data_IF_804791111448
#
_entry.id   IF_804791111448
#
_cell.length_a   1.000
_cell.length_b   1.000
_cell.length_c   1.000
_cell.angle_alpha   90.00
_cell.angle_beta   90.00
_cell.angle_gamma   90.00
#
_symmetry.space_group_name_H-M   'P 1'
#
loop_
_entity.id
_entity.type
_entity.pdbx_description
1 polymer ?
#
# COMPACT_ATOMS: atom_id res chain seq x y z
N UNK A 1 -3.38 26.35 20.87
CA UNK A 1 -2.94 24.45 19.99
C UNK A 1 -2.24 23.89 20.34
N UNK A 2 -0.85 24.37 19.10
CA UNK A 2 0.36 23.89 19.43
C UNK A 2 0.98 23.49 20.45
N UNK A 3 1.20 24.16 21.63
CA UNK A 3 1.65 24.16 22.55
C UNK A 3 1.39 23.36 23.85
N UNK A 4 -0.21 23.17 23.51
CA UNK A 4 -1.24 22.78 24.60
C UNK A 4 -0.68 21.19 23.81
N UNK A 5 -0.79 20.70 22.67
CA UNK A 5 -1.14 18.97 22.38
C UNK A 5 0.01 18.88 21.64
N UNK A 6 0.79 19.31 20.85
CA UNK A 6 1.47 19.37 19.27
C UNK A 6 2.42 18.11 20.22
N UNK A 7 3.61 18.56 21.26
CA UNK A 7 4.80 18.15 21.89
C UNK A 7 4.16 16.68 22.93
N UNK A 8 3.20 16.79 23.19
CA UNK A 8 3.11 15.53 24.09
C UNK A 8 2.64 14.06 23.13
N UNK A 9 1.58 15.01 21.86
CA UNK A 9 1.86 13.42 21.09
C UNK A 9 2.88 13.06 20.63
N UNK A 10 3.52 14.44 19.56
CA UNK A 10 4.98 14.04 19.14
C UNK A 10 6.11 13.35 19.68
N UNK A 11 5.91 13.74 21.10
CA UNK A 11 6.74 12.48 22.12
C UNK A 11 6.31 11.43 22.39
N UNK A 12 4.99 11.20 22.38
CA UNK A 12 4.15 9.73 22.58
C UNK A 12 3.50 9.62 24.27
N UNK A 13 3.57 11.18 24.63
CA UNK A 13 3.39 10.89 25.92
C UNK A 13 1.51 10.35 25.67
N UNK A 14 0.26 10.91 24.96
CA UNK A 14 -0.33 11.43 24.60
C UNK A 14 -0.68 10.82 23.06
N UNK A 15 -1.53 9.96 23.01
CA UNK A 15 -2.10 9.25 21.77
C UNK A 15 -2.81 10.29 20.72
N UNK A 16 -3.34 9.62 19.40
CA UNK A 16 -3.76 10.36 18.21
C UNK A 16 -4.80 9.76 17.10
N UNK A 17 -6.11 10.12 16.89
CA UNK A 17 -6.83 8.98 16.15
C UNK A 17 -7.16 10.15 15.18
N UNK A 18 -7.85 9.70 14.44
CA UNK A 18 -8.51 10.39 13.12
C UNK A 18 -10.31 10.12 13.27
N UNK A 19 -11.27 10.84 13.41
CA UNK A 19 -11.87 10.40 13.60
C UNK A 19 -13.28 10.90 12.27
N UNK A 20 -13.18 10.19 11.55
CA UNK A 20 -14.27 10.17 9.92
C UNK A 20 -15.31 9.52 9.90
N UNK A 21 -15.41 8.44 10.12
CA UNK A 21 -16.07 7.60 10.00
C UNK A 21 -17.21 7.40 10.65
N UNK A 22 -18.80 7.32 10.01
CA UNK A 22 -20.11 7.43 10.62
C UNK A 22 -20.80 5.59 9.77
N UNK A 23 -21.90 5.54 10.61
CA UNK A 23 -22.30 4.09 10.18
C UNK A 23 -22.72 4.30 8.60
N UNK A 24 -23.19 5.24 8.62
CA UNK A 24 -23.81 5.58 6.98
C UNK A 24 -22.81 6.62 6.30
N UNK A 25 -21.50 6.69 6.55
CA UNK A 25 -20.51 7.53 5.97
C UNK A 25 -18.92 7.00 5.90
N UNK A 26 -19.00 6.00 5.48
CA UNK A 26 -17.93 5.54 5.16
C UNK A 26 -16.97 6.18 4.07
N UNK A 27 -16.90 6.19 2.42
CA UNK A 27 -16.51 6.17 1.10
C UNK A 27 -17.04 7.63 0.90
N UNK A 28 -18.81 7.73 1.33
CA UNK A 28 -18.93 8.75 1.56
C UNK A 28 -19.04 9.68 2.99
N UNK A 29 -18.36 10.48 3.15
CA UNK A 29 -17.46 10.86 4.45
C UNK A 29 -17.98 12.17 4.25
N UNK A 30 -18.87 12.62 3.00
CA UNK A 30 -19.82 13.77 3.03
C UNK A 30 -20.98 13.87 3.76
N UNK A 31 -21.74 12.47 3.75
CA UNK A 31 -22.61 12.23 4.67
C UNK A 31 -22.91 12.34 6.70
N UNK A 32 -21.74 12.59 6.61
CA UNK A 32 -21.18 12.84 8.13
C UNK A 32 -22.34 13.97 9.13
N UNK A 33 -23.15 13.18 9.82
CA UNK A 33 -24.28 13.75 10.64
C UNK A 33 -24.23 14.54 12.05
N UNK A 34 -22.10 13.72 12.66
CA UNK A 34 -21.65 14.65 13.91
C UNK A 34 -21.61 15.89 13.41
N UNK A 35 -22.08 16.88 14.90
CA UNK A 35 -22.27 18.63 14.79
C UNK A 35 -21.37 18.98 15.56
N UNK A 36 -20.70 20.38 15.62
CA UNK A 36 -20.38 21.28 16.64
C UNK A 36 -21.05 22.57 16.38
N UNK A 37 -20.93 22.56 17.82
CA UNK A 37 -22.49 24.09 18.01
C UNK A 37 -21.15 24.80 19.11
N UNK A 38 -20.82 26.17 17.99
CA UNK A 38 -19.99 26.88 18.37
C UNK A 38 -20.56 27.29 20.02
N UNK A 39 -19.59 27.38 21.50
CA UNK A 39 -20.02 28.17 22.06
C UNK A 39 -19.30 29.56 22.80
N UNK A 40 -19.93 30.51 23.55
CA UNK A 40 -19.67 31.84 23.54
C UNK A 40 -17.99 31.91 24.29
N UNK A 41 -17.43 30.85 24.53
CA UNK A 41 -15.93 31.11 25.49
C UNK A 41 -15.18 30.42 24.15
N UNK A 42 -15.86 30.14 22.83
CA UNK A 42 -14.60 29.94 21.80
C UNK A 42 -14.51 28.57 21.31
N UNK A 43 -14.66 27.44 22.34
CA UNK A 43 -15.08 26.08 22.46
C UNK A 43 -15.91 25.48 21.58
N UNK A 44 -16.14 24.33 20.85
CA UNK A 44 -17.33 23.65 20.48
C UNK A 44 -17.87 22.46 21.18
N UNK A 45 -19.17 22.54 20.98
CA UNK A 45 -19.70 20.98 21.61
C UNK A 45 -19.69 20.42 20.62
N UNK A 46 -19.14 18.93 20.40
CA UNK A 46 -19.28 17.95 19.35
C UNK A 46 -20.41 16.66 20.16
N UNK A 47 -21.71 16.83 19.18
CA UNK A 47 -22.17 15.36 19.18
C UNK A 47 -22.40 14.60 18.08
N UNK A 48 -22.44 13.30 18.70
CA UNK A 48 -22.60 12.73 17.21
C UNK A 48 -21.47 11.22 17.73
N UNK A 49 -21.84 10.08 16.68
CA UNK A 49 -21.38 8.91 16.61
C UNK A 49 -20.01 8.77 15.87
N UNK A 50 -19.22 8.40 16.13
CA UNK A 50 -17.86 7.52 15.03
C UNK A 50 -17.54 6.28 15.01
N UNK A 51 -17.69 5.57 13.69
CA UNK A 51 -17.46 3.98 14.27
C UNK A 51 -15.98 3.67 13.27
N UNK A 52 -14.93 2.12 13.74
CA UNK A 52 -14.09 2.10 13.29
C UNK A 52 -12.56 2.75 13.72
N UNK A 53 -13.03 3.66 15.01
CA UNK A 53 -11.81 4.15 14.66
C UNK A 53 -10.46 3.67 15.27
N UNK A 54 -9.41 3.45 14.79
CA UNK A 54 -7.96 2.93 15.71
C UNK A 54 -7.44 3.50 16.06
N UNK A 55 -7.44 3.17 17.41
CA UNK A 55 -6.51 3.41 18.69
C UNK A 55 -7.71 4.13 19.71
N UNK A 56 -8.94 4.31 19.28
CA UNK A 56 -10.08 4.96 19.88
C UNK A 56 -9.71 5.22 21.07
N UNK A 57 -9.58 3.62 22.18
CA UNK A 57 -9.80 3.88 23.06
C UNK A 57 -8.38 2.58 23.58
N UNK A 58 -7.44 3.32 24.77
CA UNK A 58 -6.42 2.58 24.97
C UNK A 58 -5.84 3.16 26.69
N UNK A 59 -4.82 2.28 27.09
CA UNK A 59 -4.00 2.59 28.70
C UNK A 59 -2.84 2.32 28.44
N UNK A 60 -2.13 2.54 27.17
CA UNK A 60 -0.76 3.21 27.22
C UNK A 60 -0.13 3.96 26.92
N UNK A 61 -1.34 5.11 27.05
CA UNK A 61 -1.14 6.79 26.79
C UNK A 61 -1.85 7.59 27.76
N UNK A 62 -1.69 8.54 28.45
CA UNK A 62 -2.33 9.58 29.46
C UNK A 62 -3.49 10.07 28.77
N UNK A 63 -3.05 10.62 27.99
CA UNK A 63 -4.69 11.27 26.97
C UNK A 63 -4.83 10.63 25.37
N UNK A 64 -5.74 10.90 24.74
CA UNK A 64 -6.13 10.42 23.55
C UNK A 64 -6.67 11.57 22.97
N UNK A 65 -5.83 12.08 21.97
CA UNK A 65 -6.63 13.54 20.91
C UNK A 65 -7.02 13.06 19.75
N UNK A 66 -8.68 13.48 19.91
CA UNK A 66 -9.06 12.60 18.50
C UNK A 66 -9.43 13.71 17.74
N UNK A 67 -9.08 13.75 16.73
CA UNK A 67 -9.23 14.47 15.12
C UNK A 67 -11.06 14.54 14.47
N UNK A 68 -11.42 15.21 14.76
CA UNK A 68 -12.95 14.75 14.83
C UNK A 68 -13.66 15.60 13.81
N UNK A 69 -13.99 15.23 12.75
CA UNK A 69 -14.93 15.79 11.36
C UNK A 69 -16.26 15.64 12.17
N UNK A 70 -16.84 17.03 11.79
CA UNK A 70 -18.21 17.17 11.86
C UNK A 70 -18.63 18.83 11.10
N UNK A 71 -19.85 18.54 11.38
CA UNK A 71 -20.53 20.31 10.65
C UNK A 71 -21.22 20.88 12.12
N UNK A 72 -21.02 22.32 11.51
CA UNK A 72 -20.95 23.25 11.64
C UNK A 72 -22.56 23.85 11.85
N UNK A 73 -23.10 24.78 12.53
CA UNK A 73 -24.60 24.87 12.16
C UNK A 73 -24.78 25.72 10.42
N UNK A 74 -25.56 25.34 10.00
CA UNK A 74 -25.47 26.18 8.43
C UNK A 74 -24.45 25.99 6.98
N UNK A 75 -23.55 25.07 7.89
CA UNK A 75 -22.35 24.63 7.21
C UNK A 75 -23.46 23.69 5.77
N UNK A 76 -22.98 24.10 4.10
CA UNK A 76 -22.84 23.27 3.42
C UNK A 76 -23.29 22.13 3.47
N UNK A 77 -24.21 21.01 2.82
CA UNK A 77 -23.74 19.47 2.47
C UNK A 77 -22.78 18.93 1.60
N UNK A 78 -22.31 18.10 2.47
CA UNK A 78 -21.20 17.14 1.38
C UNK A 78 -19.87 17.51 2.22
N UNK A 79 -18.67 17.07 1.79
CA UNK A 79 -17.81 17.09 2.11
C UNK A 79 -16.98 18.97 2.74
N UNK A 80 -17.51 19.25 1.81
CA UNK A 80 -16.86 21.01 1.59
C UNK A 80 -17.71 21.36 2.78
N UNK A 81 -18.85 20.79 3.63
CA UNK A 81 -19.32 21.78 4.75
C UNK A 81 -18.88 20.97 5.80
N UNK A 82 -17.72 20.28 6.06
CA UNK A 82 -16.88 19.49 7.31
C UNK A 82 -15.93 20.49 7.75
N UNK A 83 -15.76 20.47 9.25
CA UNK A 83 -14.63 21.44 9.81
C UNK A 83 -13.82 20.06 10.53
N UNK A 84 -12.78 20.16 10.91
CA UNK A 84 -11.76 19.59 11.93
C UNK A 84 -11.52 20.00 13.25
N UNK A 85 -12.13 19.01 14.40
CA UNK A 85 -12.08 19.56 15.56
C UNK A 85 -10.87 19.04 16.50
N UNK A 86 -10.06 19.47 17.13
CA UNK A 86 -9.39 19.03 18.31
C UNK A 86 -10.44 18.41 19.92
N UNK A 87 -10.44 17.13 19.99
CA UNK A 87 -11.24 16.79 20.80
C UNK A 87 -10.71 15.78 21.90
N UNK A 88 -9.78 16.23 23.30
CA UNK A 88 -9.35 15.09 23.90
C UNK A 88 -10.02 14.34 24.56
N UNK A 89 -9.84 12.94 25.14
CA UNK A 89 -10.61 12.25 25.97
C UNK A 89 -10.37 12.91 27.01
N UNK A 90 -9.35 13.20 27.86
CA UNK A 90 -9.03 14.41 29.13
C UNK A 90 -9.12 15.60 28.65
N UNK A 91 -9.75 16.69 29.55
CA UNK A 91 -9.66 17.84 29.00
C UNK A 91 -8.61 18.44 28.99
N UNK A 92 -8.00 19.59 28.45
CA UNK A 92 -6.88 19.95 28.82
C UNK A 92 -6.69 21.59 29.96
N UNK A 93 -6.01 21.38 30.34
CA UNK A 93 -5.86 23.39 31.09
C UNK A 93 -5.10 24.14 30.61
N UNK A 94 -5.28 25.24 30.95
CA UNK A 94 -4.70 26.07 29.87
C UNK A 94 -3.26 26.05 30.10
N UNK A 95 -2.33 25.32 31.45
CA UNK A 95 -1.13 24.76 31.97
C UNK A 95 -0.82 23.91 31.07
N UNK A 96 -1.76 23.05 30.41
CA UNK A 96 -1.14 21.72 29.75
C UNK A 96 -1.66 20.75 30.66
N UNK A 97 -1.85 21.30 31.65
CA UNK A 97 -1.97 19.73 32.63
C UNK A 97 -3.59 19.20 32.66
N UNK A 98 -3.89 17.84 33.04
CA UNK A 98 -4.97 16.74 32.68
C UNK A 98 -5.96 17.79 33.59
N UNK A 99 -7.51 18.22 32.99
CA UNK A 99 -8.32 18.27 33.83
C UNK A 99 -8.91 16.93 34.40
N UNK A 100 -10.34 17.18 34.19
CA UNK A 100 -11.37 15.97 34.06
C UNK A 100 -11.66 15.30 32.55
N UNK A 101 -12.15 14.26 33.19
CA UNK A 101 -12.49 13.54 31.78
C UNK A 101 -13.77 14.19 30.80
N UNK A 102 -13.83 14.39 29.55
CA UNK A 102 -14.16 15.03 28.76
C UNK A 102 -15.36 13.71 28.29
N UNK A 103 -16.77 14.49 27.32
CA UNK A 103 -17.95 13.73 27.58
C UNK A 103 -17.56 12.99 26.28
N UNK A 104 -16.51 12.16 25.61
CA UNK A 104 -16.58 10.98 24.63
C UNK A 104 -16.22 9.45 25.38
N UNK A 105 -17.48 8.87 25.16
CA UNK A 105 -17.32 7.21 25.21
C UNK A 105 -17.33 6.38 24.24
N UNK A 106 -16.29 5.31 24.61
CA UNK A 106 -16.40 3.82 23.91
C UNK A 106 -17.16 2.95 23.81
N UNK A 107 -18.57 3.38 23.03
CA UNK A 107 -19.17 2.74 23.14
C UNK A 107 -19.02 0.64 22.49
N UNK A 108 -18.33 0.64 21.87
CA UNK A 108 -17.75 -0.96 21.74
C UNK A 108 -16.25 -0.54 21.09
N UNK A 109 -15.77 -2.14 20.98
CA UNK A 109 -14.59 -2.01 20.21
C UNK A 109 -14.64 -3.50 19.61
N UNK A 110 -14.63 -3.29 18.27
CA UNK A 110 -14.75 -4.28 16.93
C UNK A 110 -14.33 -5.34 17.44
N UNK A 111 -14.79 -6.52 16.80
CA UNK A 111 -14.50 -8.05 16.86
C UNK A 111 -14.08 -8.48 14.94
N UNK A 112 -12.82 -8.37 14.96
CA UNK A 112 -11.80 -8.00 14.14
C UNK A 112 -11.33 -9.57 13.43
N UNK A 113 -11.01 -9.64 11.85
CA UNK A 113 -10.79 -10.68 11.69
C UNK A 113 -9.04 -11.03 12.14
N UNK A 114 -8.41 -10.01 12.32
CA UNK A 114 -6.97 -9.36 12.49
C UNK A 114 -7.02 -8.30 12.87
N UNK A 115 -5.43 -7.86 13.31
CA UNK A 115 -5.46 -6.75 13.31
C UNK A 115 -5.31 -6.62 15.25
N UNK A 116 -5.69 -7.85 16.08
CA UNK A 116 -6.49 -7.67 17.51
C UNK A 116 -6.09 -6.70 18.18
N UNK A 117 -4.64 -6.63 18.45
CA UNK A 117 -3.85 -5.30 19.23
C UNK A 117 -4.00 -4.05 19.08
N UNK A 118 -4.60 -3.96 17.61
CA UNK A 118 -5.49 -2.64 17.80
C UNK A 118 -6.28 -2.85 17.80
N UNK A 119 -7.19 -1.47 19.20
CA UNK A 119 -7.95 -1.71 19.52
C UNK A 119 -9.25 -0.66 18.47
N UNK A 120 -9.91 -0.63 17.67
CA UNK A 120 -11.40 -0.42 16.58
C UNK A 120 -12.24 0.01 17.63
N UNK A 121 -12.65 1.33 17.74
CA UNK A 121 -13.59 1.31 18.49
C UNK A 121 -14.91 2.45 17.55
N UNK A 122 -15.79 2.20 18.56
CA UNK A 122 -17.11 3.11 18.34
C UNK A 122 -16.95 4.50 19.21
N UNK A 123 -16.98 5.75 19.15
CA UNK A 123 -17.03 6.20 19.50
C UNK A 123 -18.56 7.43 19.69
N UNK A 124 -18.66 7.45 20.77
CA UNK A 124 -20.21 8.38 20.54
C UNK A 124 -19.60 9.80 21.83
N UNK A 125 -19.61 11.03 21.38
CA UNK A 125 -19.55 12.43 21.18
C UNK A 125 -20.60 12.84 21.90
N UNK A 126 -20.40 13.49 23.13
CA UNK A 126 -21.61 14.36 23.82
C UNK A 126 -22.77 13.68 24.48
N UNK A 127 -22.54 12.63 24.63
CA UNK A 127 -23.95 11.92 25.24
C UNK A 127 -24.36 12.93 26.19
N UNK A 128 -23.97 13.64 26.86
CA UNK A 128 -24.34 14.07 27.71
C UNK A 128 -24.49 15.74 27.86
N UNK A 129 -24.15 16.68 26.21
CA UNK A 129 -23.90 17.67 25.69
C UNK A 129 -22.85 18.17 26.51
N UNK A 130 -21.92 17.53 27.07
CA UNK A 130 -20.53 18.03 27.40
C UNK A 130 -19.15 18.10 26.63
N UNK A 131 -19.22 17.60 25.37
CA UNK A 131 -18.05 17.02 24.69
C UNK A 131 -17.59 18.54 24.12
N UNK A 132 -16.29 18.95 24.54
CA UNK A 132 -15.61 20.50 23.74
C UNK A 132 -14.50 19.71 23.36
N UNK A 133 -14.37 20.48 22.01
CA UNK A 133 -13.58 20.39 20.95
C UNK A 133 -12.79 21.81 20.50
N UNK A 134 -11.84 21.87 20.06
CA UNK A 134 -11.16 23.18 19.54
C UNK A 134 -11.07 23.77 18.06
N UNK A 135 -11.91 23.95 16.98
CA UNK A 135 -11.75 24.29 15.54
C UNK A 135 -9.87 24.04 15.42
N UNK A 136 -10.01 23.09 14.59
CA UNK A 136 -8.23 23.04 13.51
C UNK A 136 -8.31 23.80 12.43
N UNK A 137 -7.77 24.96 12.32
CA UNK A 137 -8.11 25.89 11.28
C UNK A 137 -8.92 27.12 11.04
N UNK A 138 -9.62 27.16 9.86
CA UNK A 138 -11.11 27.66 9.81
C UNK A 138 -11.82 26.81 9.30
N UNK A 139 -13.05 26.82 9.37
CA UNK A 139 -14.84 26.63 9.46
C UNK A 139 -14.33 26.20 7.35
N UNK A 140 -14.83 25.06 7.74
CA UNK A 140 -15.51 24.31 6.06
C UNK A 140 -13.81 23.90 5.73
N UNK A 141 -12.51 23.91 6.19
CA UNK A 141 -11.53 23.79 5.97
C UNK A 141 -11.28 21.89 6.44
N UNK A 142 -12.23 21.31 6.69
CA UNK A 142 -11.92 19.71 7.49
C UNK A 142 -11.18 19.11 6.94
N UNK A 143 -11.62 18.93 5.64
CA UNK A 143 -11.53 17.68 4.71
C UNK A 143 -9.86 17.85 4.10
N UNK A 144 -9.76 19.48 3.70
CA UNK A 144 -8.46 19.81 3.17
C UNK A 144 -7.44 19.67 4.84
N UNK A 145 -7.98 20.15 5.18
CA UNK A 145 -6.77 19.70 6.67
C UNK A 145 -6.38 17.83 6.84
N UNK A 146 -7.49 17.16 6.56
CA UNK A 146 -7.33 15.81 6.48
C UNK A 146 -6.74 15.40 5.95
N UNK A 147 -6.55 16.14 4.45
CA UNK A 147 -6.02 15.66 3.11
C UNK A 147 -4.41 15.56 3.36
N UNK A 148 -3.96 16.41 4.21
CA UNK A 148 -2.62 16.47 4.65
C UNK A 148 -1.84 14.92 5.07
N UNK A 149 -3.17 14.50 6.33
CA UNK A 149 -2.92 13.11 7.06
C UNK A 149 -2.66 11.85 5.79
N UNK A 150 -3.98 12.35 5.29
CA UNK A 150 -4.37 11.11 4.26
C UNK A 150 -3.10 10.34 3.42
N UNK A 151 -2.47 11.34 2.62
CA UNK A 151 -1.20 10.88 1.86
C UNK A 151 -0.40 9.90 2.33
N UNK A 152 0.00 10.66 3.45
CA UNK A 152 1.06 9.18 4.61
C UNK A 152 0.15 8.05 4.86
N UNK A 153 -0.56 8.09 5.35
CA UNK A 153 -1.48 7.13 6.10
C UNK A 153 -1.26 5.97 5.02
N UNK A 154 -1.79 6.35 3.34
CA UNK A 154 -1.92 5.29 2.34
C UNK A 154 -0.74 5.15 2.18
N UNK A 155 0.23 5.46 2.13
CA UNK A 155 1.43 5.31 1.87
C UNK A 155 2.07 4.04 3.00
N UNK A 156 2.00 4.65 4.21
CA UNK A 156 2.07 3.77 5.09
C UNK A 156 1.01 2.58 5.89
N UNK A 157 -0.16 2.44 5.12
CA UNK A 157 -0.75 1.32 4.67
C UNK A 157 -0.77 0.53 3.48
N UNK A 158 0.29 1.35 2.60
CA UNK A 158 0.84 0.38 1.21
C UNK A 158 2.24 -0.05 2.12
N UNK A 159 2.98 0.33 2.79
CA UNK A 159 4.38 -0.53 3.36
C UNK A 159 3.24 -1.53 4.82
N UNK A 160 2.10 -1.14 5.17
CA UNK A 160 2.25 -2.50 5.71
C UNK A 160 1.91 -3.98 4.88
N UNK A 161 1.02 -3.61 3.85
CA UNK A 161 0.71 -4.78 3.06
C UNK A 161 2.11 -5.20 2.38
N UNK A 162 3.28 -4.34 2.41
CA UNK A 162 4.56 -4.97 2.16
C UNK A 162 5.64 -5.64 3.11
N UNK A 163 5.24 -5.19 4.12
CA UNK A 163 5.89 -5.71 5.07
C UNK A 163 5.40 -7.12 5.72
N UNK A 164 4.44 -6.98 5.98
CA UNK A 164 3.28 -8.42 6.01
C UNK A 164 3.99 -9.80 5.32
N UNK A 165 3.97 -9.01 3.99
CA UNK A 165 4.20 -9.84 3.15
C UNK A 165 6.03 -10.35 2.82
N UNK A 166 6.57 -9.55 3.34
CA UNK A 166 8.04 -9.78 3.72
C UNK A 166 7.92 -10.67 4.74
N UNK A 167 7.69 -10.59 5.70
CA UNK A 167 7.61 -11.07 6.65
C UNK A 167 7.50 -12.79 6.66
N UNK A 168 6.08 -12.54 6.10
CA UNK A 168 5.56 -13.55 5.35
C UNK A 168 6.26 -14.89 4.73
N UNK A 169 6.80 -14.13 3.67
CA UNK A 169 8.29 -14.45 2.87
C UNK A 169 9.10 -15.22 3.74
N UNK A 170 10.16 -14.35 4.51
CA UNK A 170 10.82 -14.92 5.11
C UNK A 170 10.68 -16.02 6.01
N UNK A 171 9.66 -15.97 6.71
CA UNK A 171 9.11 -17.65 7.78
C UNK A 171 8.80 -18.64 6.74
N UNK A 172 8.01 -18.36 5.14
CA UNK A 172 7.95 -19.17 4.81
C UNK A 172 9.14 -19.81 3.63
N UNK A 173 10.30 -19.48 3.56
CA UNK A 173 11.33 -19.46 3.12
C UNK A 173 12.20 -19.70 3.90
N UNK A 174 12.05 -19.55 5.21
CA UNK A 174 13.31 -20.57 6.18
C UNK A 174 12.02 -21.95 6.63
N UNK A 175 11.13 -22.47 6.82
CA UNK A 175 10.59 -23.34 6.81
C UNK A 175 10.25 -24.17 5.74
N UNK A 176 10.73 -23.64 4.52
CA UNK A 176 11.27 -24.73 3.06
C UNK A 176 12.21 -25.42 3.08
N UNK A 177 13.06 -24.44 3.68
CA UNK A 177 14.43 -25.03 3.62
C UNK A 177 15.06 -26.47 4.60
N UNK A 178 14.07 -26.27 5.31
CA UNK A 178 14.06 -27.78 6.57
C UNK A 178 12.79 -28.54 6.62
N UNK A 179 11.97 -28.44 6.31
CA UNK A 179 10.71 -29.56 5.74
C UNK A 179 11.09 -30.18 4.94
N UNK A 180 11.10 -31.60 5.23
CA UNK A 180 11.24 -32.91 4.57
C UNK A 180 9.87 -33.25 4.15
N UNK A 181 9.70 -33.27 2.58
CA UNK A 181 8.56 -34.10 1.90
C UNK A 181 8.84 -34.36 0.87
N UNK A 182 8.21 -35.78 0.20
CA UNK A 182 8.29 -35.97 -1.27
C UNK A 182 9.78 -35.73 -1.16
N UNK A 183 10.09 -36.53 -2.54
CA UNK A 183 11.23 -36.93 -3.70
C UNK A 183 11.85 -35.89 -4.63
N UNK A 184 12.63 -35.39 -4.75
CA UNK A 184 13.70 -35.08 -5.72
C UNK A 184 12.71 -34.99 -6.67
N UNK A 185 12.55 -33.96 -7.87
CA UNK A 185 11.46 -33.93 -9.23
C UNK A 185 12.35 -35.38 -10.31
N UNK A 186 13.88 -34.86 -10.13
CA UNK A 186 14.12 -35.84 -10.78
C UNK A 186 14.57 -36.79 -10.61
N UNK A 187 13.48 -37.62 -9.28
CA UNK A 187 13.74 -38.87 -8.90
C UNK A 187 12.18 -39.63 -8.49
N UNK A 188 11.11 -39.53 -9.15
CA UNK A 188 9.93 -39.02 -8.92
C UNK A 188 9.85 -40.94 -8.69
N UNK A 189 9.79 -41.28 -9.44
CA UNK A 189 9.82 -43.18 -10.42
C UNK A 189 10.74 -43.75 -8.97
N UNK A 190 11.87 -43.61 -7.93
CA UNK A 190 12.28 -44.42 -7.58
C UNK A 190 11.90 -43.99 -6.24
N UNK A 191 11.30 -45.18 -5.37
CA UNK A 191 10.45 -45.28 -4.14
C UNK A 191 11.42 -45.08 -3.24
N UNK A 192 13.13 -45.61 -3.15
CA UNK A 192 13.94 -45.33 -2.48
C UNK A 192 14.57 -44.25 -1.99
N UNK A 193 14.14 -43.15 -3.14
CA UNK A 193 15.20 -41.80 -2.89
C UNK A 193 14.18 -41.40 -1.79
N UNK A 194 15.94 -40.47 -0.78
CA UNK A 194 15.31 -40.10 0.73
C UNK A 194 14.35 -38.93 0.44
N UNK A 195 13.67 -38.19 1.42
CA UNK A 195 12.88 -36.70 1.02
C UNK A 195 13.88 -36.18 1.03
N UNK A 196 13.31 -35.08 0.09
CA UNK A 196 14.03 -33.48 0.25
C UNK A 196 13.38 -32.24 0.88
N UNK A 197 14.34 -31.51 1.31
CA UNK A 197 13.65 -29.76 1.67
C UNK A 197 12.26 -29.41 0.52
N UNK A 198 11.14 -29.16 1.22
CA UNK A 198 10.37 -28.83 0.09
C UNK A 198 10.81 -27.66 -0.57
N UNK A 199 11.94 -26.80 -0.33
CA UNK A 199 12.53 -25.73 -0.92
C UNK A 199 13.00 -26.33 -2.18
N UNK A 200 13.20 -27.49 -2.82
CA UNK A 200 13.57 -28.44 -3.98
C UNK A 200 12.27 -28.79 -4.81
N UNK A 201 11.39 -28.65 -4.37
CA UNK A 201 9.99 -28.81 -5.12
C UNK A 201 10.08 -27.48 -6.57
N UNK A 202 9.63 -27.81 -7.55
CA UNK A 202 9.28 -26.36 -8.60
C UNK A 202 8.72 -25.19 -8.16
N UNK A 203 7.45 -26.00 -8.13
CA UNK A 203 6.33 -25.15 -6.87
C UNK A 203 6.48 -24.22 -5.93
N UNK A 204 7.20 -24.88 -4.64
CA UNK A 204 7.73 -23.98 -3.99
C UNK A 204 8.28 -22.70 -4.38
N UNK A 205 9.37 -23.48 -4.83
CA UNK A 205 10.28 -22.36 -5.61
C UNK A 205 10.09 -21.29 -6.38
N UNK A 206 8.63 -21.57 -7.35
CA UNK A 206 8.23 -20.93 -7.98
C UNK A 206 7.53 -19.78 -7.03
N UNK A 207 6.89 -20.65 -5.78
CA UNK A 207 5.81 -19.41 -4.85
C UNK A 207 6.88 -18.17 -4.27
N UNK A 208 7.67 -19.03 -3.68
CA UNK A 208 8.63 -18.30 -3.15
C UNK A 208 9.32 -17.21 -3.74
N UNK A 209 9.97 -17.35 -4.83
CA UNK A 209 10.60 -16.80 -5.87
C UNK A 209 9.80 -15.14 -6.50
N UNK A 210 8.32 -15.86 -6.38
CA UNK A 210 7.21 -14.78 -7.21
C UNK A 210 7.26 -14.18 -6.02
N UNK A 211 7.04 -14.56 -4.72
CA UNK A 211 6.58 -13.51 -3.85
C UNK A 211 8.02 -12.97 -3.37
N UNK A 212 9.10 -13.50 -3.50
CA UNK A 212 10.22 -12.62 -3.17
C UNK A 212 10.24 -11.00 -4.15
N UNK A 213 9.85 -11.39 -5.58
CA UNK A 213 9.60 -10.34 -6.55
C UNK A 213 8.73 -9.42 -6.44
N UNK A 214 7.37 -9.46 -5.77
CA UNK A 214 6.76 -9.18 -5.37
C UNK A 214 7.18 -7.78 -4.03
N UNK A 215 7.59 -8.53 -3.34
CA UNK A 215 8.17 -7.53 -2.00
C UNK A 215 9.02 -7.00 -2.50
N UNK A 216 10.55 -7.13 -3.67
CA UNK A 216 10.88 -6.12 -3.66
C UNK A 216 10.54 -5.05 -4.69
N UNK A 217 9.84 -5.30 -5.72
CA UNK A 217 8.88 -4.36 -6.18
C UNK A 217 8.24 -3.52 -5.50
N UNK A 218 6.81 -3.49 -4.84
CA UNK A 218 6.38 -3.25 -3.96
C UNK A 218 7.47 -2.19 -2.49
N UNK A 219 8.25 -2.86 -2.45
CA UNK A 219 9.35 -1.92 -1.57
C UNK A 219 10.04 -0.68 -2.16
N UNK A 220 10.54 -0.83 -3.41
CA UNK A 220 11.36 -0.38 -4.36
C UNK A 220 10.54 1.31 -5.13
N UNK A 221 8.94 0.82 -5.17
CA UNK A 221 7.54 1.37 -4.93
C UNK A 221 7.84 2.54 -3.94
N UNK A 222 7.13 2.22 -2.82
CA UNK A 222 6.84 2.91 -1.57
C UNK A 222 8.53 3.67 -1.15
N UNK A 223 9.70 3.29 -1.20
CA UNK A 223 10.86 3.84 -1.06
C UNK A 223 10.94 5.27 -1.91
N UNK A 224 10.44 4.34 -3.19
CA UNK A 224 10.81 6.23 -4.13
C UNK A 224 9.49 7.23 -4.30
N UNK A 225 8.89 6.66 -3.85
CA UNK A 225 7.42 7.60 -3.47
C UNK A 225 7.46 8.49 -2.46
N UNK A 226 8.68 7.58 -1.18
CA UNK A 226 8.79 8.31 -0.16
C UNK A 226 9.74 9.65 -0.30
N UNK A 227 10.95 8.96 -1.13
CA UNK A 227 11.85 10.01 -1.49
C UNK A 227 11.31 10.85 -2.21
N UNK A 228 10.41 10.97 -3.62
CA UNK A 228 9.32 12.14 -4.15
C UNK A 228 8.76 12.59 -3.01
N UNK A 229 8.16 12.25 -1.93
CA UNK A 229 7.87 13.19 -0.47
C UNK A 229 8.76 14.13 0.21
N UNK A 230 10.24 13.74 0.82
CA UNK A 230 10.85 14.20 0.88
C UNK A 230 11.28 15.54 0.01
N UNK A 231 11.77 15.13 -1.38
CA UNK A 231 11.75 15.57 -2.58
C UNK A 231 10.77 17.05 -2.37
N UNK A 232 9.34 16.96 -2.19
CA UNK A 232 8.57 18.07 -1.80
C UNK A 232 9.09 19.06 -0.49
N UNK A 233 9.42 18.73 0.18
CA UNK A 233 9.81 19.32 1.47
C UNK A 233 10.78 19.91 1.40
N UNK A 234 12.43 19.52 0.67
CA UNK A 234 13.58 20.47 0.32
C UNK A 234 13.62 21.37 -0.79
N UNK A 235 12.56 20.95 -2.07
CA UNK A 235 12.40 21.87 -3.20
C UNK A 235 11.63 22.87 -3.38
N UNK A 236 11.60 23.19 -3.89
CA UNK A 236 11.00 24.95 -4.46
C UNK A 236 10.30 24.90 -6.10
N UNK A 237 9.28 25.96 -6.00
CA UNK A 237 8.92 26.19 -7.35
C UNK A 237 8.41 24.83 -8.31
N UNK A 238 9.09 24.67 -9.35
CA UNK A 238 8.61 24.12 -10.65
C UNK A 238 9.19 22.45 -10.04
N UNK A 239 10.23 22.38 -9.09
CA UNK A 239 10.74 21.02 -8.84
C UNK A 239 9.81 20.26 -7.97
N UNK A 240 9.40 21.26 -6.80
CA UNK A 240 8.34 20.44 -6.00
C UNK A 240 7.26 20.36 -6.29
N UNK A 241 6.79 21.70 -7.16
CA UNK A 241 4.95 21.07 -8.11
C UNK A 241 5.20 19.58 -8.73
N UNK A 242 6.56 19.38 -9.89
CA UNK A 242 7.05 18.42 -10.22
C UNK A 242 6.56 17.06 -9.07
N UNK A 243 7.54 16.60 -8.15
CA UNK A 243 7.55 15.63 -7.05
C UNK A 243 6.34 15.62 -6.37
N UNK A 244 5.21 16.72 -5.73
CA UNK A 244 4.48 16.90 -5.42
C UNK A 244 2.76 16.02 -6.32
N UNK A 245 3.44 16.38 -7.74
CA UNK A 245 2.47 15.84 -8.68
C UNK A 245 2.56 14.35 -9.08
N UNK A 246 4.14 13.74 -8.61
CA UNK A 246 4.24 12.17 -8.94
C UNK A 246 3.83 11.51 -7.36
N UNK A 247 3.74 12.41 -6.19
CA UNK A 247 3.24 11.97 -5.12
C UNK A 247 1.96 11.74 -5.12
N UNK A 248 0.76 12.82 -5.84
CA UNK A 248 -0.69 12.62 -5.89
C UNK A 248 -0.68 11.17 -6.90
N UNK A 249 -0.17 10.97 -7.72
CA UNK A 249 -0.26 9.66 -8.76
C UNK A 249 0.50 8.28 -8.12
N UNK A 250 1.50 8.30 -7.47
CA UNK A 250 1.69 6.98 -6.47
C UNK A 250 1.04 6.52 -5.57
N UNK A 251 0.77 7.76 -4.86
CA UNK A 251 0.09 7.34 -3.23
C UNK A 251 -1.07 6.25 -3.68
N UNK A 252 -2.37 6.22 -4.44
CA UNK A 252 -3.19 5.49 -4.87
C UNK A 252 -2.57 4.10 -4.98
N UNK A 253 -1.83 4.14 -6.09
CA UNK A 253 -1.04 3.00 -6.47
C UNK A 253 -0.51 1.97 -5.20
N UNK A 254 0.70 2.72 -4.21
CA UNK A 254 1.07 2.86 -3.25
C UNK A 254 0.31 1.41 -2.28
N UNK A 255 -1.10 2.79 -2.06
CA UNK A 255 -1.85 1.72 -1.18
C UNK A 255 -2.34 0.69 -1.43
N UNK A 256 -3.12 1.07 -2.76
CA UNK A 256 -3.87 -0.06 -3.31
C UNK A 256 -3.25 -1.43 -3.81
N UNK A 257 -2.09 -1.32 -5.02
CA UNK A 257 -1.52 -2.25 -5.73
C UNK A 257 -0.65 -3.02 -4.47
N UNK A 258 0.00 -2.39 -3.54
CA UNK A 258 0.69 -3.04 -2.31
C UNK A 258 0.01 -3.78 -1.64
N UNK A 259 -1.25 -3.50 -0.96
CA UNK A 259 -2.10 -3.74 -0.56
C UNK A 259 -2.73 -4.88 -0.69
N UNK A 260 -2.95 -5.39 -1.93
CA UNK A 260 -3.48 -6.69 -2.72
C UNK A 260 -2.38 -7.46 -3.13
N UNK A 261 -1.27 -7.22 -3.76
CA UNK A 261 -0.23 -8.12 -3.44
C UNK A 261 0.11 -8.53 -2.47
N UNK A 262 0.24 -7.50 -1.35
CA UNK A 262 1.01 -7.67 0.30
C UNK A 262 0.19 -9.05 0.57
N UNK A 263 -1.62 -8.84 0.21
CA UNK A 263 -2.36 -10.00 0.84
C UNK A 263 -2.13 -11.48 -0.41
N UNK A 264 -2.02 -11.18 -1.51
CA UNK A 264 -1.50 -12.51 -2.35
C UNK A 264 -0.49 -12.93 -1.90
N UNK A 265 0.65 -12.15 -1.65
CA UNK A 265 1.89 -13.05 -1.35
C UNK A 265 1.83 -13.41 0.19
N UNK A 266 1.32 -13.10 0.89
CA UNK A 266 0.83 -13.63 2.77
C UNK A 266 -0.03 -15.17 1.43
N UNK A 267 -0.66 -15.27 1.16
CA UNK A 267 -1.78 -16.22 1.30
C UNK A 267 -0.93 -17.12 -0.13
N UNK A 268 0.04 -17.23 -0.40
CA UNK A 268 0.77 -18.08 -1.03
C UNK A 268 2.09 -18.51 -0.09
N UNK A 269 2.64 -17.85 0.91
CA UNK A 269 3.38 -17.87 1.70
C UNK A 269 2.92 -19.15 2.80
N UNK A 270 1.50 -18.89 3.24
CA UNK A 270 0.45 -19.70 3.91
C UNK A 270 0.79 -21.21 3.47
N UNK A 271 0.37 -21.20 1.74
CA UNK A 271 0.46 -22.31 0.93
C UNK A 271 1.67 -23.38 1.50
N UNK A 272 2.85 -22.82 1.34
CA UNK A 272 4.16 -23.40 1.65
C UNK A 272 4.44 -24.29 3.06
N UNK A 273 3.13 -23.43 3.92
CA UNK A 273 3.55 -24.30 4.99
C UNK A 273 2.25 -25.61 4.98
N UNK A 274 1.40 -25.95 4.02
CA UNK A 274 0.44 -27.01 3.86
C UNK A 274 -0.32 -27.01 4.95
N UNK A 275 -0.78 -27.91 5.59
CA UNK A 275 -1.67 -27.83 7.11
C UNK A 275 -1.19 -26.89 7.83
N UNK A 276 0.10 -27.26 8.16
CA UNK A 276 0.47 -26.06 9.09
C UNK A 276 0.06 -24.66 9.24
N UNK A 277 -0.26 -23.93 7.39
CA UNK A 277 -0.46 -23.09 7.38
C UNK A 277 -2.04 -22.57 7.76
N UNK A 278 -2.48 -23.76 8.12
CA UNK A 278 -4.18 -23.13 8.31
C UNK A 278 -4.26 -23.36 9.84
N UNK A 279 -2.87 -23.56 10.82
CA UNK A 279 -2.92 -23.58 12.04
C UNK A 279 -2.19 -22.69 12.60
N UNK A 280 -2.64 -22.15 13.90
CA UNK A 280 -2.40 -20.86 14.69
C UNK A 280 -0.30 -21.18 15.13
N UNK A 281 0.22 -22.53 15.28
CA UNK A 281 1.16 -23.24 15.72
C UNK A 281 2.05 -22.08 14.81
N UNK A 282 2.02 -21.61 13.67
CA UNK A 282 3.24 -20.77 12.75
C UNK A 282 2.46 -19.52 12.61
N UNK A 283 3.28 -18.14 12.37
CA UNK A 283 2.19 -16.83 12.63
C UNK A 283 2.27 -16.59 10.84
N UNK A 284 1.96 -17.24 9.86
CA UNK A 284 1.68 -17.42 8.22
C UNK A 284 -0.22 -16.95 8.53
N UNK A 285 -1.00 -17.67 9.20
CA UNK A 285 -2.25 -17.23 9.31
C UNK A 285 -2.39 -15.98 10.23
N UNK A 286 -1.83 -15.73 10.94
CA UNK A 286 -1.94 -14.02 11.58
C UNK A 286 -1.25 -13.17 10.66
N UNK A 287 -0.36 -13.65 9.89
CA UNK A 287 0.37 -12.34 8.53
C UNK A 287 -1.16 -12.11 7.52
N UNK A 288 -1.85 -13.50 7.46
CA UNK A 288 -2.67 -13.50 6.44
C UNK A 288 -4.34 -12.52 6.80
N UNK A 289 -4.42 -13.08 7.81
CA UNK A 289 -5.83 -11.86 8.27
C UNK A 289 -5.04 -10.81 8.73
N UNK A 290 -3.61 -10.26 8.85
CA UNK A 290 -3.44 -9.36 9.11
C UNK A 290 -3.19 -8.13 8.32
N UNK A 291 -2.79 -8.76 7.02
CA UNK A 291 -2.84 -8.19 5.62
C UNK A 291 -4.02 -7.50 4.95
N UNK A 292 -5.05 -8.27 5.53
CA UNK A 292 -6.31 -8.02 4.74
C UNK A 292 -7.28 -6.91 4.88
N UNK A 293 -6.83 -6.13 5.82
CA UNK A 293 -7.12 -4.68 6.23
C UNK A 293 -6.74 -3.49 5.35
N UNK A 294 -5.71 -3.95 5.08
CA UNK A 294 -4.94 -2.74 4.23
C UNK A 294 -5.29 -2.53 3.13
N UNK A 295 -6.24 -3.45 1.92
CA UNK A 295 -7.16 -3.52 1.25
C UNK A 295 -8.49 -2.30 0.83
N UNK A 296 -9.03 -2.69 2.48
CA UNK A 296 -10.18 -2.05 2.89
C UNK A 296 -10.37 -0.74 3.40
N UNK A 297 -9.14 -0.44 4.47
CA UNK A 297 -9.50 1.42 5.14
C UNK A 297 -8.51 2.27 4.35
N UNK A 298 -8.42 3.50 4.90
CA UNK A 298 -7.58 4.20 4.08
C UNK A 298 -8.52 4.63 3.07
N UNK A 299 -9.57 4.26 2.35
CA UNK A 299 -9.73 4.10 1.23
C UNK A 299 -10.00 2.57 0.47
N UNK A 300 -11.44 2.14 0.31
CA UNK A 300 -10.80 0.75 0.02
C UNK A 300 -10.00 0.92 -1.51
N UNK A 301 -9.59 -0.51 -1.53
CA UNK A 301 -8.79 -0.30 -3.47
C UNK A 301 -9.97 0.36 -4.55
N UNK A 302 -11.06 -0.35 -4.67
CA UNK A 302 -11.91 0.18 -5.39
C UNK A 302 -11.60 2.15 -5.00
N UNK A 303 -11.71 2.67 -4.38
CA UNK A 303 -12.01 4.01 -4.27
C UNK A 303 -10.69 4.76 -4.73
N UNK A 304 -9.33 4.07 -3.96
CA UNK A 304 -8.35 4.62 -4.91
C UNK A 304 -8.23 4.24 -6.00
N UNK A 305 -8.19 3.12 -6.66
CA UNK A 305 -8.39 2.91 -8.44
C UNK A 305 -9.72 3.77 -9.35
N UNK A 306 -10.50 4.03 -8.73
CA UNK A 306 -11.37 5.32 -9.05
C UNK A 306 -10.98 6.94 -8.87
N UNK A 307 -9.72 7.09 -7.65
CA UNK A 307 -9.59 8.26 -7.52
C UNK A 307 -8.13 8.45 -8.63
N UNK A 308 -7.32 7.25 -9.01
CA UNK A 308 -6.23 7.01 -9.76
C UNK A 308 -6.74 7.36 -11.34
N UNK A 309 -7.84 6.79 -11.87
CA UNK A 309 -8.65 7.32 -13.20
C UNK A 309 -8.93 8.25 -13.39
N UNK A 310 -10.34 8.90 -12.12
CA UNK A 310 -10.52 9.77 -12.72
C UNK A 310 -10.12 11.30 -12.07
N UNK A 311 -9.41 11.07 -11.18
CA UNK A 311 -8.53 12.55 -10.96
C UNK A 311 -6.84 12.62 -10.75
N UNK A 312 -6.44 11.63 -10.59
CA UNK A 312 -4.69 10.77 -10.80
C UNK A 312 -4.16 11.39 -12.07
N UNK A 313 -4.66 10.28 -13.63
CA UNK A 313 -4.49 10.36 -14.71
C UNK A 313 -4.70 11.77 -15.43
N UNK A 314 -6.10 12.40 -15.19
CA UNK A 314 -5.90 13.70 -16.17
C UNK A 314 -5.55 14.84 -14.98
N UNK A 315 -4.78 14.53 -14.59
CA UNK A 315 -4.51 15.97 -13.98
C UNK A 315 -3.12 16.72 -14.68
N UNK A 316 -3.17 17.57 -14.77
CA UNK A 316 -2.16 18.70 -15.72
C UNK A 316 -1.88 18.82 -16.78
N UNK A 317 -3.08 17.64 -17.63
CA UNK A 317 -3.13 16.92 -18.81
C UNK A 317 -2.45 15.54 -18.83
N UNK A 318 -2.54 15.01 -17.67
CA UNK A 318 -1.91 13.53 -17.81
C UNK A 318 -0.24 13.71 -18.00
N UNK A 319 0.55 14.63 -17.44
CA UNK A 319 1.96 15.08 -17.57
C UNK A 319 2.87 14.59 -16.76
N UNK A 320 2.34 14.19 -15.35
CA UNK A 320 3.13 13.29 -14.39
C UNK A 320 2.69 11.86 -14.34
N UNK A 321 1.84 10.94 -14.85
CA UNK A 321 2.09 9.96 -15.30
C UNK A 321 2.76 9.55 -16.44
N UNK A 322 2.68 10.35 -17.26
CA UNK A 322 3.42 10.48 -18.82
C UNK A 322 5.02 10.46 -18.09
N UNK A 323 5.50 11.10 -17.33
CA UNK A 323 6.87 11.27 -16.81
C UNK A 323 7.48 9.75 -16.41
N UNK A 324 6.34 9.56 -15.09
CA UNK A 324 6.76 8.40 -14.60
C UNK A 324 6.72 7.34 -15.32
N UNK A 325 5.69 6.58 -16.56
CA UNK A 325 5.75 5.61 -17.89
C UNK A 325 7.63 6.08 -18.32
N UNK A 326 7.59 7.62 -18.35
CA UNK A 326 8.88 7.55 -19.45
C UNK A 326 9.66 7.28 -18.53
N UNK A 327 10.09 6.95 -17.36
CA UNK A 327 10.93 6.39 -16.64
C UNK A 327 11.14 5.14 -16.57
N UNK A 328 10.51 4.07 -16.78
CA UNK A 328 10.14 2.56 -17.42
C UNK A 328 10.52 2.73 -18.58
N UNK A 329 10.42 3.59 -19.44
CA UNK A 329 10.87 3.90 -20.91
C UNK A 329 12.03 3.97 -20.99
N UNK A 330 12.84 4.59 -19.88
CA UNK A 330 13.88 5.23 -20.38
C UNK A 330 14.49 3.45 -20.11
N UNK A 331 14.00 3.10 -18.69
CA UNK A 331 14.98 1.24 -18.21
C UNK A 331 14.85 0.64 -19.82
N UNK A 332 13.66 0.50 -20.09
CA UNK A 332 13.35 -0.29 -21.61
C UNK A 332 14.21 0.29 -22.78
N UNK A 333 14.60 1.26 -22.33
CA UNK A 333 15.64 1.45 -23.70
C UNK A 333 16.89 1.24 -23.38
N UNK A 334 17.82 1.07 -22.25
CA UNK A 334 19.03 1.41 -21.53
C UNK A 334 19.20 -0.42 -21.83
N UNK A 335 17.77 -1.46 -21.36
CA UNK A 335 18.43 -2.63 -21.18
C UNK A 335 18.06 -3.47 -22.61
N UNK A 336 16.92 -2.70 -23.79
CA UNK A 336 16.73 -3.50 -24.73
C UNK A 336 17.74 -4.34 -25.44
N UNK A 337 18.75 -4.05 -25.80
CA UNK A 337 19.82 -4.66 -26.83
C UNK A 337 21.14 -5.18 -25.55
N UNK A 338 20.94 -5.68 -24.48
CA UNK A 338 21.56 -6.29 -23.15
C UNK A 338 21.48 -7.72 -23.48
N UNK A 339 22.29 -8.52 -23.91
CA UNK A 339 22.28 -10.00 -24.04
C UNK A 339 21.81 -10.43 -22.92
N UNK A 340 21.64 -10.13 -21.61
CA UNK A 340 20.86 -10.90 -20.70
C UNK A 340 19.59 -10.10 -20.25
N UNK A 341 19.16 -8.81 -20.66
CA UNK A 341 18.31 -7.93 -20.02
C UNK A 341 17.23 -8.16 -21.21
N UNK A 342 17.85 -7.87 -22.41
CA UNK A 342 16.88 -7.81 -23.86
C UNK A 342 15.49 -8.65 -23.54
N UNK A 343 15.26 -9.38 -23.55
CA UNK A 343 13.95 -10.35 -23.58
C UNK A 343 13.20 -9.53 -22.42
N UNK A 344 13.54 -9.69 -20.88
CA UNK A 344 12.87 -9.16 -20.29
C UNK A 344 12.24 -7.70 -20.40
N UNK A 345 13.34 -6.73 -21.26
CA UNK A 345 13.26 -5.35 -21.12
C UNK A 345 12.07 -5.27 -22.45
N UNK A 346 12.09 -6.31 -23.23
CA UNK A 346 11.51 -5.98 -24.16
C UNK A 346 9.71 -6.85 -23.93
N UNK A 347 9.81 -7.62 -22.72
CA UNK A 347 8.39 -7.49 -21.81
C UNK A 347 8.06 -5.98 -21.26
N UNK A 348 8.77 -5.41 -20.78
CA UNK A 348 8.27 -4.28 -20.13
C UNK A 348 8.15 -3.38 -21.29
N UNK A 349 8.53 -3.17 -22.37
CA UNK A 349 8.18 -2.39 -23.62
C UNK A 349 7.04 -2.41 -23.80
N UNK A 350 6.44 -4.15 -24.10
CA UNK A 350 5.29 -4.50 -24.63
C UNK A 350 4.08 -3.95 -23.76
N UNK A 351 4.74 -4.24 -22.68
CA UNK A 351 3.34 -4.03 -21.12
C UNK A 351 2.81 -2.44 -21.35
N UNK A 352 4.62 -1.59 -21.23
CA UNK A 352 3.95 -0.03 -21.58
C UNK A 352 3.31 0.25 -22.99
N UNK A 353 3.30 -0.42 -23.90
CA UNK A 353 2.98 -0.49 -25.13
C UNK A 353 1.31 -0.43 -25.02
N UNK A 354 1.05 -1.80 -24.34
CA UNK A 354 -0.66 -1.68 -24.15
C UNK A 354 -1.30 -0.71 -22.89
N UNK A 355 -0.66 -0.21 -22.00
CA UNK A 355 -0.94 1.02 -21.43
C UNK A 355 -0.90 2.52 -22.14
N UNK A 356 -0.10 2.24 -23.28
CA UNK A 356 -0.64 3.59 -24.40
C UNK A 356 -1.54 3.51 -25.41
N UNK A 357 -1.77 2.32 -25.67
CA UNK A 357 -2.35 2.08 -27.00
C UNK A 357 -3.95 1.96 -25.94
N UNK A 358 -4.33 1.17 -25.15
CA UNK A 358 -5.56 1.54 -24.38
C UNK A 358 -5.91 3.00 -24.03
N UNK A 359 -4.89 3.60 -23.68
CA UNK A 359 -4.84 5.65 -23.71
C UNK A 359 -5.59 5.71 -24.67
N UNK A 360 -5.11 5.72 -25.70
CA UNK A 360 -5.30 6.21 -27.09
C UNK A 360 -6.62 5.91 -27.70
N UNK A 361 -6.86 4.62 -27.25
CA UNK A 361 -7.72 3.77 -27.72
C UNK A 361 -9.33 4.28 -27.38
N UNK A 362 -9.50 4.17 -25.83
CA UNK A 362 -10.90 4.76 -24.94
C UNK A 362 -11.02 6.40 -25.07
N UNK A 363 -10.39 7.28 -25.79
CA UNK A 363 -10.64 8.37 -25.86
C UNK A 363 -11.75 8.63 -27.12
N UNK A 364 -11.49 7.11 -27.92
CA UNK A 364 -12.38 7.24 -29.01
C UNK A 364 -13.50 6.43 -29.15
N UNK A 365 -13.95 6.13 -27.80
CA UNK A 365 -15.09 5.18 -27.59
C UNK A 365 -16.25 5.86 -27.07
N UNK A 366 -17.43 5.99 -27.33
CA UNK A 366 -18.87 6.14 -26.69
C UNK A 366 -19.06 6.26 -25.04
N UNK A 367 -18.39 4.56 -24.66
CA UNK A 367 -18.53 4.35 -23.71
C UNK A 367 -17.66 4.58 -22.76
N UNK A 368 -16.47 5.33 -23.35
CA UNK A 368 -15.19 5.38 -22.88
C UNK A 368 -15.21 5.40 -20.90
N UNK A 369 -15.86 6.75 -20.25
CA UNK A 369 -16.28 6.90 -18.87
C UNK A 369 -16.65 5.24 -18.40
N UNK A 370 -17.82 4.70 -18.54
CA UNK A 370 -17.99 3.64 -17.98
C UNK A 370 -16.93 2.34 -18.15
N UNK A 371 -16.38 2.08 -18.79
CA UNK A 371 -15.25 1.22 -19.00
C UNK A 371 -14.08 1.63 -18.36
N UNK A 372 -13.69 2.34 -18.33
CA UNK A 372 -12.73 3.34 -17.37
C UNK A 372 -12.71 2.88 -15.87
N UNK A 373 -14.16 3.05 -15.28
CA UNK A 373 -14.64 2.79 -14.48
C UNK A 373 -15.04 1.77 -13.54
N UNK A 374 -15.54 0.73 -14.77
CA UNK A 374 -15.45 -1.18 -14.30
C UNK A 374 -14.11 -1.46 -14.39
N UNK A 375 -13.23 -0.77 -15.02
CA UNK A 375 -12.01 -1.88 -15.16
C UNK A 375 -10.92 -0.64 -14.38
N UNK A 376 -11.55 0.62 -13.47
CA UNK A 376 -10.32 0.81 -13.01
C UNK A 376 -9.34 0.69 -11.76
N UNK A 377 -9.69 -0.62 -11.07
CA UNK A 377 -8.98 -1.76 -10.23
C UNK A 377 -7.77 -2.34 -11.51
N UNK A 378 -8.22 -3.03 -12.70
CA UNK A 378 -7.56 -3.25 -13.96
C UNK A 378 -6.33 -2.63 -14.43
N UNK A 379 -6.90 -1.42 -14.45
CA UNK A 379 -5.77 -0.20 -14.72
C UNK A 379 -4.91 0.15 -13.35
N UNK A 380 -5.22 0.07 -12.58
CA UNK A 380 -4.36 0.76 -11.29
C UNK A 380 -2.98 -0.90 -11.26
N UNK A 381 -3.71 -1.63 -11.43
CA UNK A 381 -2.68 -3.55 -11.19
C UNK A 381 -1.98 -3.05 -12.54
N UNK A 382 -2.08 -2.87 -13.89
CA UNK A 382 -1.30 -2.32 -14.76
C UNK A 382 -0.60 -1.62 -15.04
N UNK A 383 -0.37 -0.36 -14.35
CA UNK A 383 0.67 0.64 -13.97
C UNK A 383 1.24 0.24 -12.97
N UNK A 384 1.24 -0.33 -11.60
CA UNK A 384 1.96 -1.31 -10.21
C UNK A 384 2.78 -1.98 -11.27
N UNK A 385 1.82 -2.80 -11.98
CA UNK A 385 3.18 -4.02 -12.68
C UNK A 385 4.00 -3.42 -13.20
N UNK A 386 3.94 -2.66 -14.61
CA UNK A 386 5.03 -1.55 -15.13
C UNK A 386 5.96 -1.02 -14.25
N UNK A 387 5.50 -0.02 -13.57
CA UNK A 387 6.24 0.49 -12.27
C UNK A 387 7.17 -0.71 -11.85
N UNK A 388 6.92 -1.45 -10.81
CA UNK A 388 7.07 -2.82 -10.60
C UNK A 388 8.48 -3.60 -11.24
N UNK A 389 8.05 -3.77 -12.37
CA UNK A 389 9.28 -4.50 -13.26
C UNK A 389 10.43 -3.55 -13.58
N UNK A 390 9.53 -1.99 -14.02
CA UNK A 390 10.53 -1.28 -13.95
C UNK A 390 12.15 -0.78 -13.25
N UNK A 391 11.23 -0.88 -11.67
CA UNK A 391 12.25 -0.83 -10.62
C UNK A 391 13.07 -1.76 -10.46
N UNK A 392 12.25 -3.12 -10.49
CA UNK A 392 13.23 -3.99 -10.38
C UNK A 392 14.43 -4.28 -11.46
N UNK A 393 14.39 -3.75 -12.67
CA UNK A 393 14.65 -4.43 -14.24
C UNK A 393 15.93 -3.21 -14.27
N UNK A 394 15.65 -2.13 -13.51
CA UNK A 394 16.57 -0.98 -13.15
C UNK A 394 18.02 -1.44 -11.98
N UNK A 395 17.52 -1.85 -10.73
CA UNK A 395 17.90 -2.65 -9.69
C UNK A 395 18.86 -3.73 -10.27
N UNK A 396 18.73 -4.18 -11.25
CA UNK A 396 18.98 -5.76 -11.59
C UNK A 396 20.27 -5.39 -12.18
N UNK A 397 20.35 -4.52 -13.53
CA UNK A 397 21.08 -3.53 -13.83
C UNK A 397 22.31 -3.27 -12.96
N UNK A 398 22.30 -2.67 -11.85
CA UNK A 398 23.00 -2.16 -10.79
C UNK A 398 23.99 -3.15 -10.31
N UNK A 399 23.02 -4.67 -9.65
CA UNK A 399 23.15 -5.30 -8.97
C UNK A 399 23.90 -6.27 -10.08
N UNK A 400 23.96 -6.55 -11.70
CA UNK A 400 24.59 -7.33 -11.98
C UNK A 400 26.55 -6.81 -12.23
N UNK A 401 26.29 -5.49 -11.96
CA UNK A 401 27.57 -4.75 -12.27
C UNK A 401 28.44 -4.94 -11.33
N UNK A 402 27.87 -4.75 -9.88
CA UNK A 402 27.89 -5.50 -8.16
C UNK A 402 28.88 -6.77 -8.46
N UNK A 403 27.93 -7.65 -8.72
CA UNK A 403 28.32 -9.06 -8.64
C UNK A 403 29.33 -9.23 -9.52
N UNK A 404 29.55 -8.76 -10.74
CA UNK A 404 30.66 -8.90 -11.42
C UNK A 404 32.03 -8.30 -11.59
N UNK A 405 32.07 -7.06 -10.17
CA UNK A 405 33.20 -6.50 -9.27
C UNK A 405 33.58 -7.72 -8.70
N UNK A 406 32.41 -7.89 -7.80
CA UNK A 406 32.74 -9.54 -7.22
C UNK A 406 33.37 -10.49 -7.64
N UNK A 407 33.13 -11.35 -8.64
CA UNK A 407 33.33 -12.24 -9.56
C UNK A 407 34.62 -11.75 -9.65
N UNK A 408 35.46 -10.59 -9.83
CA UNK A 408 36.48 -10.50 -11.00
C UNK A 408 37.53 -10.32 -9.39
N UNK A 409 37.00 -9.61 -8.36
CA UNK A 409 37.49 -9.79 -7.33
C UNK A 409 38.09 -10.79 -6.71
N UNK A 410 37.05 -12.09 -6.75
CA UNK A 410 37.60 -12.74 -6.06
C UNK A 410 37.91 -14.01 -7.53
N UNK A 411 38.37 -13.90 -8.44
CA UNK A 411 38.85 -14.69 -9.70
C UNK A 411 37.59 -15.57 -9.82
N UNK A 412 36.84 -15.61 -9.51
CA UNK A 412 35.94 -16.48 -10.19
C UNK A 412 35.06 -16.15 -11.55
N UNK A 413 35.27 -17.05 -12.27
CA UNK A 413 34.32 -16.49 -14.11
C UNK A 413 33.05 -16.92 -14.10
N UNK A 414 32.02 -16.12 -14.23
CA UNK A 414 31.05 -16.69 -13.96
C UNK A 414 29.94 -17.55 -14.88
N UNK A 415 31.23 -17.91 -16.19
CA UNK A 415 30.83 -19.17 -16.87
C UNK A 415 31.21 -20.76 -16.12
N UNK A 416 32.31 -20.34 -15.61
CA UNK A 416 32.67 -21.86 -14.32
C UNK A 416 31.09 -22.16 -13.92
N UNK A 417 29.88 -22.70 -14.58
CA UNK A 417 28.89 -22.69 -13.47
C UNK A 417 29.20 -23.34 -11.80
N UNK A 418 30.31 -24.47 -11.88
CA UNK A 418 30.63 -24.90 -10.32
C UNK A 418 30.73 -23.84 -9.80
N UNK A 419 32.55 -23.17 -9.80
CA UNK A 419 32.82 -22.45 -9.31
C UNK A 419 31.95 -21.08 -9.42
N UNK A 420 31.13 -20.46 -9.71
CA UNK A 420 30.20 -19.50 -9.57
C UNK A 420 28.81 -20.25 -8.79
N UNK A 421 28.58 -21.11 -8.87
CA UNK A 421 27.21 -21.60 -7.96
C UNK A 421 28.13 -21.63 -6.05
N UNK A 422 29.13 -22.40 -6.62
CA UNK A 422 30.04 -22.12 -4.79
C UNK A 422 30.24 -21.03 -4.37
N UNK A 423 30.38 -19.75 -5.45
CA UNK A 423 31.01 -18.80 -5.07
C UNK A 423 30.15 -17.63 -4.51
N UNK A 424 28.49 -18.10 -5.21
CA UNK A 424 27.34 -17.62 -4.66
C UNK A 424 26.78 -18.10 -3.22
N UNK A 425 27.30 -19.55 -3.04
CA UNK A 425 26.92 -20.14 -1.85
C UNK A 425 27.41 -19.72 -0.73
N UNK A 426 28.74 -19.28 -1.07
CA UNK A 426 29.88 -18.79 0.71
C UNK A 426 29.81 -17.25 0.72
N UNK A 427 29.24 -16.59 -0.38
CA UNK A 427 29.57 -15.28 -0.40
C UNK A 427 27.96 -14.42 -0.25
N UNK A 428 27.36 -13.75 0.38
CA UNK A 428 25.79 -13.35 0.49
C UNK A 428 25.81 -12.18 -0.03
N UNK A 429 26.96 -11.20 -0.53
CA UNK A 429 26.14 -10.44 -1.55
C UNK A 429 25.94 -10.38 -2.67
N UNK A 430 27.71 -11.42 -3.14
CA UNK A 430 27.25 -12.14 -4.15
C UNK A 430 25.27 -13.01 -4.39
N UNK A 431 25.60 -13.68 -3.87
CA UNK A 431 24.13 -14.22 -3.92
C UNK A 431 23.32 -13.19 -3.55
N UNK A 432 22.98 -11.83 -3.04
CA UNK A 432 22.02 -10.67 -2.66
C UNK A 432 21.69 -10.40 -4.24
N UNK A 433 22.88 -10.07 -4.91
CA UNK A 433 23.31 -8.91 -6.30
C UNK A 433 22.63 -10.21 -7.54
N UNK A 434 22.88 -11.75 -7.28
CA UNK A 434 22.26 -12.50 -8.61
C UNK A 434 20.99 -12.87 -8.13
N UNK A 435 20.38 -12.92 -6.74
CA UNK A 435 18.82 -12.92 -6.69
C UNK A 435 18.11 -11.61 -7.15
N UNK A 436 18.73 -10.61 -6.78
CA UNK A 436 18.11 -8.93 -8.14
C UNK A 436 17.97 -9.82 -8.95
N UNK A 437 19.43 -9.85 -9.83
CA UNK A 437 18.93 -10.05 -11.35
C UNK A 437 18.19 -11.24 -11.62
N UNK A 438 17.74 -11.91 -10.71
CA UNK A 438 16.92 -13.31 -11.18
C UNK A 438 15.44 -12.77 -10.97
N UNK A 439 15.30 -12.06 -9.79
CA UNK A 439 13.61 -11.56 -9.75
C UNK A 439 13.22 -10.54 -10.45
N UNK A 440 14.26 -9.77 -10.81
CA UNK A 440 13.58 -8.81 -12.30
C UNK A 440 13.16 -9.61 -13.33
N UNK A 441 13.58 -11.05 -13.63
CA UNK A 441 13.97 -11.36 -14.96
C UNK A 441 12.78 -12.04 -14.66
N UNK A 442 12.21 -13.26 -13.54
CA UNK A 442 11.20 -14.07 -13.33
C UNK A 442 9.44 -12.78 -13.35
N UNK A 443 10.06 -11.36 -12.85
CA UNK A 443 9.04 -10.75 -12.81
C UNK A 443 8.41 -10.43 -14.08
N UNK A 444 9.62 -9.80 -15.06
CA UNK A 444 9.28 -9.67 -16.26
C UNK A 444 8.45 -10.55 -17.24
N UNK A 445 8.68 -12.10 -16.93
CA UNK A 445 8.54 -13.25 -17.50
C UNK A 445 6.93 -13.60 -17.12
N UNK A 446 6.67 -13.07 -15.61
CA UNK A 446 5.77 -14.28 -14.63
C UNK A 446 4.25 -12.81 -14.27
N UNK A 447 4.77 -11.72 -14.39
CA UNK A 447 4.13 -10.42 -14.21
C UNK A 447 3.65 -9.38 -15.46
N UNK A 448 4.63 -9.21 -16.21
CA UNK A 448 4.70 -8.53 -17.02
C UNK A 448 3.40 -9.02 -18.16
N UNK A 449 3.35 -10.05 -18.65
CA UNK A 449 2.73 -10.41 -19.52
C UNK A 449 1.42 -9.85 -18.99
N UNK A 450 1.11 -10.11 -17.49
CA UNK A 450 -0.80 -10.26 -17.36
C UNK A 450 -1.12 -8.28 -17.91
N UNK A 451 -0.43 -7.51 -17.96
CA UNK A 451 -0.91 -6.42 -18.31
C UNK A 451 -1.16 -6.29 -19.92
N UNK A 452 -0.85 -7.28 -20.59
CA UNK A 452 -1.39 -7.54 -21.88
C UNK A 452 -2.63 -7.81 -21.81
N UNK A 453 -2.69 -9.56 -20.63
CA UNK A 453 -3.99 -9.89 -20.81
C UNK A 453 -5.49 -8.93 -19.86
N UNK A 454 -4.78 -8.48 -19.24
CA UNK A 454 -5.56 -7.09 -18.80
C UNK A 454 -6.35 -6.05 -19.91
N UNK A 455 -5.11 -5.54 -21.02
CA UNK A 455 -5.36 -5.21 -21.66
C UNK A 455 -6.48 -5.42 -22.55
N UNK A 456 -6.77 -6.30 -23.06
CA UNK A 456 -7.33 -6.94 -23.93
C UNK A 456 -8.79 -7.23 -23.44
N UNK A 457 -8.92 -7.81 -22.02
CA UNK A 457 -10.50 -7.46 -21.26
C UNK A 457 -10.87 -6.11 -21.37
N UNK A 458 -10.04 -4.90 -20.87
CA UNK A 458 -10.23 -3.27 -20.78
C UNK A 458 -10.71 -3.19 -22.33
N UNK A 459 -10.25 -3.59 -23.67
CA UNK A 459 -10.13 -3.29 -24.80
C UNK A 459 -11.72 -3.47 -25.30
N UNK A 460 -12.29 -5.06 -25.05
CA UNK A 460 -13.29 -5.71 -25.09
C UNK A 460 -14.55 -4.56 -24.62
N UNK A 461 -14.04 -3.87 -23.52
CA UNK A 461 -15.66 -2.81 -23.07
C UNK A 461 -16.51 -4.01 -22.62
N UNK A 462 -16.36 -4.95 -22.15
CA UNK A 462 -17.48 -5.16 -21.22
C UNK A 462 -18.08 -4.71 -20.20
N UNK A 463 -19.69 -4.54 -20.43
CA UNK A 463 -20.96 -4.30 -19.16
C UNK A 463 -21.59 -4.46 -19.03
N UNK A 464 -21.58 -6.06 -18.79
CA UNK A 464 -22.55 -7.26 -18.18
C UNK A 464 -22.77 -6.43 -16.80
N UNK A 465 -21.59 -6.50 -15.83
CA UNK A 465 -22.06 -5.79 -14.62
C UNK A 465 -23.01 -4.78 -14.33
N UNK A 466 -23.23 -3.96 -15.18
CA UNK A 466 -24.11 -2.87 -15.54
C UNK A 466 -25.82 -3.22 -16.09
N UNK A 467 -25.45 -4.38 -16.96
CA UNK A 467 -26.52 -4.44 -17.41
C UNK A 467 -27.29 -5.66 -16.49
N UNK A 468 -26.64 -6.52 -15.88
CA UNK A 468 -27.18 -7.61 -15.00
C UNK A 468 -28.32 -7.23 -13.55
N UNK A 469 -29.11 -7.98 -14.01
CA UNK A 469 -30.27 -7.48 -13.02
C UNK A 469 -30.13 -8.59 -11.97
N UNK A 470 -29.17 -8.46 -10.78
CA UNK A 470 -28.84 -8.87 -9.89
C UNK A 470 -30.22 -8.89 -8.90
#
# INVERSE_FOLDING_TARGET
MRQLFVEKMYTGQWGGTMCLTEPQAGSDVGASKTRAVKQENGRYLISGEKIFITSGDQDLTENIIHLVLARTPGAPAGTAGLSLFVVPKIRVNPDGSLGQPNDVQTAGIEHKLGLHGSPTCSLVFGPNNQCEGFLLGEELQGMKLMFHMMNPARIEVGLQGEALAAAAFQEAWQYAKVRLQGRHWTRLKDHEAPQVPIIEHPDVRRMLFTSYAYVQAMRALLMQTSYYIDMTRVTEGEEQERYQSYVEVLTPICKAWASDWGFRVTEWCLQVFGGYGYTQEYPAEQYLRDAKIASIYEGTNGIQALDLVARKLPAKGGKPIRELLGQAEATFKKLRNDPQFMEPAWMLGAALKQIEDISKGLTKRPDAVMVVLLNSVPFLDMIGDVLGGHFLLDQASIAREKLWALCKEAGVDPKDEVAYKQFLADNADAAFYHNKVQAAIHFAYRVLPNVTARAVAIRAGEMGPMEAVL
#
